data_IF_921370737181
#
_entry.id   IF_921370737181
#
_cell.length_a   1.000
_cell.length_b   1.000
_cell.length_c   1.000
_cell.angle_alpha   90.00
_cell.angle_beta   90.00
_cell.angle_gamma   90.00
#
_symmetry.space_group_name_H-M   'P 1'
#
loop_
_entity.id
_entity.type
_entity.pdbx_description
1 polymer ?
#
# COMPACT_ATOMS: atom_id res chain seq x y z
N UNK A 1 -10.64 -36.53 14.52
CA UNK A 1 -11.20 -36.61 13.07
C UNK A 1 -10.68 -35.50 12.32
N UNK A 2 -9.43 -36.08 11.38
CA UNK A 2 -8.92 -35.72 10.35
C UNK A 2 -9.15 -34.61 9.71
N UNK A 3 -9.08 -33.10 9.35
CA UNK A 3 -9.95 -32.69 8.45
C UNK A 3 -8.47 -32.40 6.75
N UNK A 4 -9.42 -33.39 5.79
CA UNK A 4 -8.80 -33.04 5.06
C UNK A 4 -8.38 -31.92 4.02
N UNK A 5 -7.23 -31.42 3.60
CA UNK A 5 -6.59 -30.62 2.69
C UNK A 5 -7.05 -30.64 1.64
N UNK A 6 -8.27 -29.85 0.86
CA UNK A 6 -8.74 -29.72 -0.17
C UNK A 6 -7.89 -28.61 -0.50
N UNK A 7 -6.93 -29.04 -1.82
CA UNK A 7 -6.35 -28.21 -3.33
C UNK A 7 -8.14 -27.87 -4.03
N UNK A 8 -7.82 -26.24 -4.46
CA UNK A 8 -8.83 -25.96 -5.48
C UNK A 8 -8.53 -24.53 -5.37
N UNK A 9 -8.73 -23.93 -6.14
CA UNK A 9 -8.69 -22.03 -6.48
C UNK A 9 -8.87 -21.18 -5.18
N UNK A 10 -7.92 -20.31 -5.24
CA UNK A 10 -7.94 -19.28 -4.16
C UNK A 10 -9.55 -18.84 -4.55
N UNK A 11 -10.59 -18.72 -4.06
CA UNK A 11 -12.02 -18.27 -3.76
C UNK A 11 -11.50 -16.99 -3.09
N UNK A 12 -11.87 -15.81 -3.92
CA UNK A 12 -11.89 -14.43 -3.96
C UNK A 12 -12.07 -14.02 -2.22
N UNK A 13 -12.42 -14.25 -1.58
CA UNK A 13 -12.78 -14.09 -0.10
C UNK A 13 -11.60 -13.28 0.39
N UNK A 14 -12.39 -12.23 0.66
CA UNK A 14 -11.50 -10.85 0.64
C UNK A 14 -10.93 -11.11 2.35
N UNK A 15 -9.94 -10.88 2.16
CA UNK A 15 -8.84 -11.69 3.70
C UNK A 15 -9.74 -10.91 4.82
N UNK A 16 -9.76 -11.24 6.19
CA UNK A 16 -10.03 -10.62 7.08
C UNK A 16 -9.19 -9.52 7.70
N UNK A 17 -9.47 -8.45 7.41
CA UNK A 17 -8.56 -7.52 7.66
C UNK A 17 -7.75 -7.60 8.83
N UNK A 18 -8.33 -8.08 10.08
CA UNK A 18 -8.63 -8.07 11.60
C UNK A 18 -7.59 -9.31 11.46
N UNK A 19 -7.89 -10.49 11.11
CA UNK A 19 -7.17 -12.36 11.13
C UNK A 19 -5.63 -11.80 10.15
N UNK A 20 -5.15 -10.39 9.34
CA UNK A 20 -4.33 -10.96 8.61
C UNK A 20 -2.69 -10.92 9.78
N UNK A 21 -1.90 -11.87 9.47
CA UNK A 21 -0.35 -11.99 10.21
C UNK A 21 0.27 -10.98 9.49
N UNK A 22 0.34 -10.03 10.17
CA UNK A 22 1.12 -8.45 9.85
C UNK A 22 2.95 -8.84 10.14
N UNK A 23 3.09 -9.42 11.02
CA UNK A 23 4.59 -9.94 11.23
C UNK A 23 4.70 -10.68 9.89
N UNK A 24 4.41 -12.09 9.60
CA UNK A 24 4.63 -12.55 8.52
C UNK A 24 4.47 -11.90 7.02
N UNK A 25 3.75 -10.66 6.49
CA UNK A 25 3.55 -10.08 5.89
C UNK A 25 5.11 -9.10 5.52
N UNK A 26 5.18 -8.24 7.57
CA UNK A 26 6.01 -7.97 7.27
C UNK A 26 7.50 -8.35 6.93
N UNK A 27 7.96 -9.35 7.78
CA UNK A 27 8.93 -10.15 7.52
C UNK A 27 9.32 -10.55 5.76
N UNK A 28 7.96 -11.05 4.97
CA UNK A 28 8.31 -11.34 3.48
C UNK A 28 8.21 -9.64 2.54
N UNK A 29 7.82 -8.53 3.00
CA UNK A 29 8.65 -7.50 2.55
C UNK A 29 10.06 -6.76 2.80
N UNK A 30 10.32 -6.90 4.46
CA UNK A 30 11.88 -6.92 4.67
C UNK A 30 12.99 -7.87 3.90
N UNK A 31 12.20 -9.15 3.30
CA UNK A 31 12.89 -10.62 3.06
C UNK A 31 13.28 -9.70 1.75
N UNK A 32 12.49 -9.48 0.64
CA UNK A 32 12.55 -9.05 -0.66
C UNK A 32 13.08 -7.93 -0.53
N UNK A 33 13.09 -6.69 0.27
CA UNK A 33 13.97 -5.42 0.69
C UNK A 33 15.37 -6.08 0.87
N UNK A 34 15.55 -6.54 1.58
CA UNK A 34 17.05 -6.98 1.83
C UNK A 34 17.80 -7.94 0.14
N UNK A 35 16.97 -8.40 -0.45
CA UNK A 35 17.46 -8.59 -1.60
C UNK A 35 17.66 -7.62 -2.75
N UNK A 36 16.50 -6.23 -2.65
CA UNK A 36 17.01 -5.63 -3.59
C UNK A 36 18.07 -4.90 -2.79
N UNK A 37 18.44 -4.49 -2.12
CA UNK A 37 19.40 -3.79 -1.14
C UNK A 37 21.14 -4.66 -1.67
N UNK A 38 20.91 -5.96 -1.57
CA UNK A 38 22.32 -6.66 -1.89
C UNK A 38 22.12 -6.56 -3.22
N UNK A 39 21.42 -6.39 -4.45
CA UNK A 39 21.32 -6.77 -5.33
C UNK A 39 21.82 -5.34 -6.05
N UNK A 40 21.26 -4.32 -5.32
CA UNK A 40 22.38 -2.63 -5.67
C UNK A 40 23.54 -2.68 -5.09
N UNK A 41 23.70 -3.20 -4.20
CA UNK A 41 24.87 -3.25 -3.39
C UNK A 41 26.08 -4.16 -5.02
N UNK A 42 25.33 -5.14 -5.74
CA UNK A 42 26.45 -6.19 -6.72
C UNK A 42 26.15 -5.30 -7.81
N UNK A 43 25.49 -3.83 -7.90
CA UNK A 43 24.92 -3.74 -9.32
C UNK A 43 24.66 -3.91 -10.48
N UNK A 44 23.56 -5.02 -9.77
CA UNK A 44 22.99 -5.80 -10.80
C UNK A 44 21.60 -5.15 -10.88
N UNK A 45 21.51 -4.11 -11.82
CA UNK A 45 20.37 -3.39 -12.33
C UNK A 45 19.27 -4.10 -12.94
N UNK A 46 19.05 -5.27 -13.22
CA UNK A 46 18.28 -6.10 -14.22
C UNK A 46 17.23 -6.74 -12.82
N UNK A 47 18.12 -6.91 -12.10
CA UNK A 47 17.51 -8.17 -10.67
C UNK A 47 16.63 -6.97 -9.83
N UNK A 48 17.34 -5.64 -9.80
CA UNK A 48 16.54 -4.90 -9.05
C UNK A 48 15.66 -4.92 -9.75
N UNK A 49 15.25 -4.22 -11.11
CA UNK A 49 13.86 -4.34 -11.15
C UNK A 49 13.20 -5.10 -11.29
N UNK A 50 13.11 -6.15 -11.50
CA UNK A 50 12.49 -7.58 -11.37
C UNK A 50 11.92 -7.59 -9.71
N UNK A 51 13.26 -7.32 -8.98
CA UNK A 51 12.71 -7.47 -7.36
C UNK A 51 12.04 -6.43 -7.13
N UNK A 52 11.89 -5.41 -7.49
CA UNK A 52 10.80 -3.86 -7.42
C UNK A 52 9.56 -4.03 -7.73
N UNK A 53 9.52 -5.05 -9.19
CA UNK A 53 8.42 -5.30 -9.67
C UNK A 53 7.52 -6.76 -8.88
N UNK A 54 8.06 -7.67 -8.47
CA UNK A 54 7.72 -8.40 -7.53
C UNK A 54 7.03 -8.02 -6.29
N UNK A 55 8.23 -7.20 -5.62
CA UNK A 55 7.57 -6.57 -4.57
C UNK A 55 6.10 -5.35 -4.53
N UNK A 56 6.44 -4.60 -5.37
CA UNK A 56 4.79 -3.58 -6.11
C UNK A 56 4.18 -4.78 -6.25
N UNK A 57 3.90 -5.95 -6.57
CA UNK A 57 2.86 -6.74 -7.23
C UNK A 57 2.46 -7.50 -6.07
N UNK A 58 3.17 -7.74 -5.14
CA UNK A 58 2.77 -8.91 -3.56
C UNK A 58 1.76 -8.64 -3.09
N UNK A 59 1.13 -9.34 -2.17
CA UNK A 59 0.04 -9.03 -1.52
C UNK A 59 0.14 -8.71 -0.11
N UNK A 60 1.53 -9.25 -0.08
CA UNK A 60 2.26 -8.28 1.57
C UNK A 60 2.19 -7.24 1.57
N UNK A 61 3.08 -6.44 0.17
CA UNK A 61 3.24 -5.03 0.29
C UNK A 61 2.33 -4.28 0.08
N UNK A 62 0.76 -4.57 -0.44
CA UNK A 62 -0.39 -3.87 -1.07
C UNK A 62 -0.83 -3.94 0.20
N UNK A 63 -0.81 -5.32 1.27
CA UNK A 63 -1.72 -4.89 2.50
C UNK A 63 -1.18 -4.49 3.45
N UNK A 64 0.51 -3.73 3.59
CA UNK A 64 1.24 -2.94 4.18
C UNK A 64 1.19 -1.36 4.08
N UNK A 65 1.12 -1.72 2.65
CA UNK A 65 0.44 -0.02 2.06
C UNK A 65 -0.31 0.56 2.36
N UNK A 66 -1.98 -0.29 2.64
CA UNK A 66 -2.88 -0.21 2.94
C UNK A 66 -3.36 0.35 4.68
N UNK A 67 -2.54 -0.49 4.91
CA UNK A 67 -2.12 -0.36 6.55
C UNK A 67 -1.50 1.33 7.06
N UNK A 68 -0.64 1.08 6.36
CA UNK A 68 0.07 2.92 6.84
C UNK A 68 -0.93 3.60 6.14
N UNK A 69 -1.64 3.64 5.17
CA UNK A 69 -2.50 5.04 4.97
C UNK A 69 -3.72 4.80 5.86
N UNK A 70 -4.01 3.69 6.16
CA UNK A 70 -5.68 3.52 7.03
C UNK A 70 -5.22 3.97 8.47
N UNK A 71 -4.01 3.96 9.02
CA UNK A 71 -3.58 3.87 10.66
C UNK A 71 -3.02 5.18 10.85
N UNK A 72 -2.52 6.08 9.94
CA UNK A 72 -1.94 7.36 9.72
C UNK A 72 -2.34 8.75 10.37
N UNK A 73 -2.09 9.71 10.68
CA UNK A 73 -3.03 10.59 11.62
C UNK A 73 -3.91 11.46 10.55
N UNK A 74 -3.33 11.36 9.12
CA UNK A 74 -4.64 11.95 7.76
C UNK A 74 -5.56 11.15 7.85
N UNK A 75 -5.79 9.56 7.91
CA UNK A 75 -6.55 8.73 7.66
C UNK A 75 -8.38 9.00 7.15
N UNK A 76 -8.51 10.05 8.32
CA UNK A 76 -9.35 10.37 8.03
C UNK A 76 -10.13 11.73 7.29
N UNK A 77 -8.63 12.49 6.62
CA UNK A 77 -9.04 13.05 4.99
C UNK A 77 -9.28 12.85 4.07
N UNK A 78 -10.50 12.40 3.42
CA UNK A 78 -10.47 12.37 2.16
C UNK A 78 -9.79 13.35 0.93
N UNK A 79 -9.46 12.41 -0.14
CA UNK A 79 -9.02 13.40 -1.16
C UNK A 79 -10.12 13.65 -2.43
N UNK A 80 -10.07 14.23 -3.32
CA UNK A 80 -11.20 14.55 -4.44
C UNK A 80 -12.36 14.03 -4.41
N UNK A 81 -12.06 12.79 -4.51
CA UNK A 81 -12.98 11.17 -4.49
C UNK A 81 -14.06 11.22 -3.33
N UNK A 82 -13.60 12.06 -1.97
CA UNK A 82 -14.81 12.03 -0.78
C UNK A 82 -14.46 10.90 0.00
N UNK A 83 -13.61 9.74 -0.58
CA UNK A 83 -13.51 8.53 -0.03
C UNK A 83 -12.77 8.37 0.83
N UNK A 84 -13.25 7.74 2.22
CA UNK A 84 -12.16 6.84 3.18
C UNK A 84 -12.33 4.83 3.20
N UNK A 85 -11.40 4.71 3.84
CA UNK A 85 -11.49 2.94 3.92
C UNK A 85 -11.37 2.90 5.51
N UNK A 86 -12.78 3.07 6.35
CA UNK A 86 -12.92 3.47 7.25
C UNK A 86 -13.01 1.52 8.35
N UNK A 87 -13.84 1.32 7.19
CA UNK A 87 -14.40 -0.63 7.73
C UNK A 87 -13.20 -1.53 7.24
N UNK A 88 -12.67 -2.57 7.93
CA UNK A 88 -11.96 -3.67 8.08
C UNK A 88 -12.35 -4.19 6.51
N UNK A 89 -13.68 -4.05 5.84
CA UNK A 89 -14.17 -4.70 4.47
C UNK A 89 -13.35 -4.00 3.32
N UNK A 90 -13.69 -3.09 3.50
CA UNK A 90 -12.76 -1.48 2.62
C UNK A 90 -11.71 -1.52 2.81
N UNK A 91 -10.87 -1.80 3.78
CA UNK A 91 -9.95 -1.58 3.79
C UNK A 91 -9.44 -2.90 3.01
N UNK A 92 -9.41 -4.34 3.05
CA UNK A 92 -9.68 -5.30 2.70
C UNK A 92 -9.81 -5.62 0.67
N UNK A 93 -10.85 -5.09 0.83
CA UNK A 93 -11.49 -4.83 -0.42
C UNK A 93 -10.03 -3.99 -1.43
N UNK A 94 -9.43 -2.80 -0.58
CA UNK A 94 -8.29 -1.80 -1.01
C UNK A 94 -7.30 -2.49 -2.09
N UNK A 95 -6.66 -3.21 -0.82
CA UNK A 95 -5.88 -3.62 -1.45
C UNK A 95 -6.30 -4.52 -3.08
N UNK A 96 -7.05 -5.41 -3.12
CA UNK A 96 -7.05 -5.93 -4.63
C UNK A 96 -6.93 -4.41 -5.77
N UNK A 97 -7.38 -3.11 -5.47
CA UNK A 97 -7.63 -1.78 -6.15
C UNK A 97 -5.73 -1.93 -6.08
N UNK A 98 -5.13 -1.91 -5.68
CA UNK A 98 -3.55 -1.49 -5.70
C UNK A 98 -2.92 -2.20 -7.35
N UNK A 99 -3.28 -2.23 -8.44
CA UNK A 99 -2.92 -2.48 -9.73
C UNK A 99 -2.61 -1.40 -10.12
N UNK A 100 -1.00 -1.69 -10.97
CA UNK A 100 -0.39 -1.11 -11.44
C UNK A 100 -0.77 -0.47 -13.01
N UNK A 101 -1.15 -1.57 -14.09
CA UNK A 101 -2.16 -1.45 -15.08
C UNK A 101 -3.65 -0.86 -14.55
N UNK A 102 -3.73 0.23 -15.85
CA UNK A 102 -5.32 0.98 -15.70
C UNK A 102 -4.81 2.10 -14.34
N UNK A 103 -4.34 2.25 -13.63
CA UNK A 103 -3.94 3.30 -12.65
C UNK A 103 -4.12 4.47 -13.26
N UNK A 104 -4.62 5.28 -13.20
CA UNK A 104 -4.76 6.88 -12.99
C UNK A 104 -4.67 7.74 -11.94
N UNK A 105 -4.00 8.19 -11.25
CA UNK A 105 -3.84 9.43 -10.35
C UNK A 105 -5.05 10.31 -10.38
N UNK A 106 -5.80 10.24 -9.08
CA UNK A 106 -6.70 11.20 -9.41
C UNK A 106 -5.95 12.81 -8.74
N UNK A 107 -6.80 14.03 -9.24
CA UNK A 107 -6.29 15.06 -9.15
C UNK A 107 -6.10 15.75 -7.56
N UNK A 108 -5.01 15.89 -6.64
CA UNK A 108 -5.28 16.84 -5.34
C UNK A 108 -6.11 17.42 -4.72
N UNK A 109 -6.54 17.63 -4.02
CA UNK A 109 -7.69 18.08 -2.99
C UNK A 109 -6.68 19.20 -2.57
N UNK A 110 -7.10 20.42 -3.04
CA UNK A 110 -6.54 21.54 -2.24
C UNK A 110 -7.42 21.89 -1.01
N UNK A 111 -6.51 22.14 -0.10
CA UNK A 111 -6.55 22.90 1.53
C UNK A 111 -5.98 23.81 1.58
N UNK A 112 -6.37 25.23 2.11
CA UNK A 112 -5.42 26.07 3.11
C UNK A 112 -5.40 25.76 4.54
N UNK A 113 -4.25 25.83 4.78
CA UNK A 113 -3.88 25.40 6.23
C UNK A 113 -3.34 27.25 7.00
N UNK A 114 -3.63 28.18 7.93
CA UNK A 114 -3.74 28.98 8.20
C UNK A 114 -1.96 28.50 9.23
N UNK A 115 -1.20 30.01 9.10
CA UNK A 115 -0.26 30.03 9.47
C UNK A 115 -0.56 30.91 10.69
N UNK A 116 0.48 31.30 11.84
CA UNK A 116 0.64 32.29 12.77
C UNK A 116 0.76 33.76 12.41
N UNK A 117 1.24 34.05 10.87
CA UNK A 117 1.50 35.12 11.14
C UNK A 117 0.48 35.49 9.43
N UNK A 118 -0.76 34.81 9.78
CA UNK A 118 -2.09 35.61 8.58
C UNK A 118 -2.21 35.14 7.57
N UNK A 119 -0.83 33.99 6.93
CA UNK A 119 -0.49 33.63 5.41
C UNK A 119 -1.60 32.38 5.90
N UNK A 120 -1.36 31.45 4.18
CA UNK A 120 -1.92 30.19 4.28
C UNK A 120 -0.41 29.44 3.67
N UNK A 121 -0.62 27.98 3.94
CA UNK A 121 0.02 27.60 3.35
C UNK A 121 -1.28 26.51 2.22
N UNK A 122 -0.61 26.13 1.00
CA UNK A 122 -1.46 25.16 0.57
C UNK A 122 -1.41 24.40 0.54
N UNK A 123 -1.90 23.20 1.36
CA UNK A 123 -1.84 21.69 1.17
C UNK A 123 -2.52 20.92 0.33
N UNK A 124 -1.84 20.20 -0.66
CA UNK A 124 -2.44 18.89 -1.71
C UNK A 124 -2.85 17.51 -0.98
N UNK A 125 -3.99 16.81 -0.82
CA UNK A 125 -4.70 15.77 -0.57
C UNK A 125 -4.79 15.05 -1.42
N UNK A 126 -4.26 13.59 -2.01
CA UNK A 126 -4.70 12.91 -2.97
C UNK A 126 -5.47 12.27 -2.02
N UNK A 127 -6.06 10.74 -2.57
CA UNK A 127 -7.21 9.89 -2.90
C UNK A 127 -6.86 8.56 -1.50
N UNK A 128 -7.15 7.96 -0.99
CA UNK A 128 -6.50 6.94 -0.22
C UNK A 128 -5.89 5.82 -1.17
N UNK A 129 -6.71 5.68 -2.93
CA UNK A 129 -5.98 5.00 -3.40
C UNK A 129 -4.48 5.52 -3.77
N UNK A 130 -4.28 6.88 -4.05
CA UNK A 130 -3.50 7.22 -4.73
C UNK A 130 -2.27 7.42 -3.40
N UNK A 131 -2.66 7.35 -2.31
CA UNK A 131 -2.02 7.65 -1.02
C UNK A 131 -0.83 5.84 -0.58
N UNK A 132 -1.96 5.08 -1.07
CA UNK A 132 -1.54 3.67 -1.00
C UNK A 132 -0.87 3.06 -1.52
N UNK A 133 -0.51 3.73 -3.34
CA UNK A 133 -0.39 3.56 -4.40
C UNK A 133 1.44 4.45 -3.80
N UNK A 134 1.65 5.17 -3.72
CA UNK A 134 2.53 6.35 -3.51
C UNK A 134 3.18 5.16 -1.77
N UNK A 135 2.35 4.80 -0.73
CA UNK A 135 3.02 3.72 0.14
C UNK A 135 3.91 2.48 -0.89
N UNK A 136 3.07 1.93 -1.58
CA UNK A 136 3.30 0.72 -2.18
C UNK A 136 4.55 0.91 -2.95
N UNK A 137 5.02 2.12 -3.83
CA UNK A 137 5.90 2.53 -4.35
C UNK A 137 7.19 2.65 -3.60
N UNK A 138 6.63 3.58 -2.59
CA UNK A 138 7.81 3.39 -1.15
C UNK A 138 8.22 2.59 -0.89
N UNK A 139 7.90 1.71 -0.68
CA UNK A 139 7.98 -0.18 -0.52
C UNK A 139 9.60 -0.95 -1.00
N UNK A 140 8.96 0.28 -2.19
CA UNK A 140 10.30 -0.94 -3.49
C UNK A 140 11.45 0.02 -3.47
N UNK A 141 11.16 1.70 -3.68
CA UNK A 141 11.94 2.58 -3.65
C UNK A 141 12.90 2.84 -2.00
N UNK A 142 12.40 2.89 -1.39
CA UNK A 142 13.18 2.53 -0.46
C UNK A 142 13.72 0.99 0.73
N UNK A 143 14.49 0.57 0.20
CA UNK A 143 14.69 -1.26 0.64
C UNK A 143 15.33 -1.20 1.55
#
# INVERSE_FOLDING_TARGET
MTATRVAGATSHETPEWQALDWHALTRTVRRLQARIVKAIQARRWGKVKALQHLLTHSFSAKALAVRRVTENPGKRTPGVDRVLWSTPEKKAAAIATLRQRGYRAQPLRRVLIPKPNGKTRPLGISTMRDRAMQALYLCALDP
#
